data_IF_715524294071
#
_entry.id   IF_715524294071
#
_cell.length_a   1.000
_cell.length_b   1.000
_cell.length_c   1.000
_cell.angle_alpha   90.00
_cell.angle_beta   90.00
_cell.angle_gamma   90.00
#
_symmetry.space_group_name_H-M   'P 1'
#
loop_
_entity.id
_entity.type
_entity.pdbx_description
1 polymer ?
#
# COMPACT_ATOMS: atom_id res chain seq x y z
N UNK A 1 11.90 5.30 21.84
CA UNK A 1 11.07 5.37 20.69
C UNK A 1 11.72 4.53 19.69
N UNK A 2 11.33 3.29 20.04
CA UNK A 2 11.91 1.83 19.42
C UNK A 2 12.03 2.00 17.87
N UNK A 3 13.35 1.88 17.34
CA UNK A 3 13.34 1.99 15.58
C UNK A 3 12.88 0.77 14.93
N UNK A 4 11.95 0.80 14.31
CA UNK A 4 11.15 -0.37 13.47
C UNK A 4 12.13 -1.39 12.97
N UNK A 5 12.39 -2.66 13.20
CA UNK A 5 13.33 -3.53 13.21
C UNK A 5 13.28 -3.38 11.42
N UNK A 6 12.44 -3.14 10.75
CA UNK A 6 12.50 -2.57 9.31
C UNK A 6 12.58 -1.16 9.06
N UNK A 7 13.89 -0.49 9.26
CA UNK A 7 13.68 0.94 8.92
C UNK A 7 12.93 1.29 7.37
N UNK A 8 13.30 0.45 5.99
CA UNK A 8 12.47 0.67 4.75
C UNK A 8 11.48 -0.29 4.33
N UNK A 9 10.43 -0.96 5.60
CA UNK A 9 9.60 -1.88 5.52
C UNK A 9 8.79 -1.53 6.49
N UNK A 10 7.42 -2.02 5.66
CA UNK A 10 5.88 -1.87 6.95
C UNK A 10 5.26 -2.73 6.80
N UNK A 11 5.30 -3.83 7.77
CA UNK A 11 4.28 -4.52 7.57
C UNK A 11 2.26 -4.33 7.72
N UNK A 12 1.40 -4.61 6.63
CA UNK A 12 0.18 -4.15 6.75
C UNK A 12 -0.87 -4.94 7.66
N UNK A 13 -1.59 -4.67 8.09
CA UNK A 13 -2.60 -5.29 8.85
C UNK A 13 -3.31 -6.86 8.31
N UNK A 14 -2.99 -7.23 8.21
CA UNK A 14 -3.85 -8.78 7.71
C UNK A 14 -5.49 -8.41 7.10
N UNK A 15 -5.04 -8.91 5.61
CA UNK A 15 -6.51 -8.23 5.33
C UNK A 15 -7.58 -10.00 5.62
N UNK A 16 -8.50 -10.20 5.70
CA UNK A 16 -8.79 -12.12 6.17
C UNK A 16 -9.32 -12.15 4.22
N UNK A 17 -8.37 -13.16 3.96
CA UNK A 17 -9.40 -13.35 2.94
C UNK A 17 -11.32 -14.42 2.75
N UNK A 18 -11.54 -13.27 2.50
CA UNK A 18 -13.31 -14.30 2.28
C UNK A 18 -13.47 -15.24 1.91
N UNK A 19 -13.91 -16.25 2.53
CA UNK A 19 -14.43 -17.61 2.06
C UNK A 19 -12.82 -18.50 2.40
N UNK A 20 -11.94 -18.11 3.29
CA UNK A 20 -11.24 -18.83 3.64
C UNK A 20 -11.34 -20.08 4.76
N UNK A 21 -11.27 -21.20 4.16
CA UNK A 21 -11.36 -21.99 4.89
C UNK A 21 -10.59 -22.28 6.41
N UNK A 22 -10.91 -23.04 7.91
CA UNK A 22 -11.05 -22.74 8.96
C UNK A 22 -8.71 -24.02 9.03
N UNK A 23 -8.00 -23.55 9.62
CA UNK A 23 -6.93 -24.24 9.05
C UNK A 23 -5.93 -24.23 7.96
N UNK A 24 -6.43 -23.51 7.37
CA UNK A 24 -5.45 -23.11 6.04
C UNK A 24 -4.65 -21.95 6.38
N UNK A 25 -3.10 -22.06 5.71
CA UNK A 25 -2.24 -21.22 6.11
C UNK A 25 -2.09 -19.76 5.46
N UNK A 26 -1.94 -18.91 5.94
CA UNK A 26 -1.98 -17.71 4.93
C UNK A 26 -0.67 -16.98 4.20
N UNK A 27 -1.06 -16.93 3.60
CA UNK A 27 -0.14 -16.24 2.77
C UNK A 27 0.00 -15.17 2.22
N UNK A 28 0.59 -14.42 2.88
CA UNK A 28 1.02 -12.70 3.12
C UNK A 28 2.24 -12.90 2.09
N UNK A 29 2.13 -11.74 0.60
CA UNK A 29 2.73 -11.63 -0.22
C UNK A 29 4.20 -10.69 0.41
N UNK A 30 4.94 -10.75 -0.13
CA UNK A 30 5.93 -9.68 0.67
C UNK A 30 5.99 -8.90 0.06
N UNK A 31 5.83 -8.54 -1.29
CA UNK A 31 5.71 -7.13 -1.15
C UNK A 31 4.47 -6.32 -2.53
N UNK A 32 3.63 -5.36 -2.21
CA UNK A 32 2.81 -4.70 -2.61
C UNK A 32 3.03 -3.75 -3.65
N UNK A 33 2.52 -3.65 -4.78
CA UNK A 33 2.62 -1.95 -5.53
C UNK A 33 0.69 -1.72 -5.92
N UNK A 34 1.42 -0.53 -6.19
CA UNK A 34 -0.45 0.31 -7.04
C UNK A 34 0.61 0.68 -8.21
N UNK A 35 0.15 0.49 -9.54
CA UNK A 35 0.18 0.98 -10.72
C UNK A 35 -1.15 1.77 -11.49
N UNK A 36 -0.57 2.72 -11.92
CA UNK A 36 -1.72 3.36 -12.68
C UNK A 36 -2.63 2.86 -13.47
N UNK A 37 -3.07 2.49 -13.78
CA UNK A 37 -3.78 1.66 -15.36
C UNK A 37 -3.17 2.73 -16.68
N UNK A 38 -2.84 1.76 -17.54
CA UNK A 38 -2.24 1.87 -18.52
C UNK A 38 -3.15 3.04 -19.79
N UNK A 39 -4.55 2.76 -19.29
CA UNK A 39 -5.76 3.49 -20.33
C UNK A 39 -5.67 5.29 -19.49
N UNK A 40 -5.10 4.96 -18.23
CA UNK A 40 -5.05 6.24 -17.84
C UNK A 40 -4.91 7.43 -18.49
N UNK A 41 -5.59 8.55 -18.17
CA UNK A 41 -4.89 9.56 -19.70
C UNK A 41 -3.43 10.48 -18.39
N UNK A 42 -2.73 10.43 -19.10
CA UNK A 42 -1.51 11.63 -18.49
C UNK A 42 -2.22 12.88 -18.17
N UNK A 43 -1.99 13.65 -17.31
CA UNK A 43 -2.12 14.84 -16.98
C UNK A 43 -1.47 16.17 -17.91
N UNK A 44 -1.41 16.77 -18.39
CA UNK A 44 -0.35 17.88 -18.93
C UNK A 44 -0.18 18.99 -17.77
N UNK A 45 1.07 19.65 -17.52
CA UNK A 45 1.00 20.85 -16.53
C UNK A 45 2.31 20.76 -16.31
N UNK A 46 2.90 22.47 -16.44
CA UNK A 46 4.08 22.61 -15.51
C UNK A 46 4.41 22.87 -14.20
N UNK A 47 4.84 22.51 -13.18
CA UNK A 47 4.63 22.61 -11.76
C UNK A 47 3.26 22.44 -11.22
N UNK A 48 2.29 21.11 -11.88
CA UNK A 48 1.06 20.87 -11.54
C UNK A 48 0.88 20.73 -10.00
N UNK A 49 -0.16 21.03 -9.21
CA UNK A 49 -0.30 20.64 -7.98
C UNK A 49 -0.73 19.14 -7.98
N UNK A 50 -0.22 18.51 -7.38
CA UNK A 50 -0.84 16.67 -7.13
C UNK A 50 -2.31 16.95 -7.10
N UNK A 51 -3.22 18.10 -6.13
CA UNK A 51 -4.61 17.93 -6.01
C UNK A 51 -5.16 18.12 -7.31
N UNK A 52 -4.62 19.02 -8.42
CA UNK A 52 -4.87 19.68 -9.27
C UNK A 52 -5.49 18.11 -10.49
N UNK A 53 -3.68 17.56 -10.65
CA UNK A 53 -3.87 16.10 -11.22
C UNK A 53 -4.85 15.27 -10.73
N UNK A 54 -5.18 14.83 -9.43
CA UNK A 54 -5.48 14.27 -8.84
C UNK A 54 -7.44 14.31 -9.55
N UNK A 55 -8.15 15.55 -8.87
CA UNK A 55 -9.37 16.41 -9.89
C UNK A 55 -9.28 15.99 -10.91
N UNK A 56 -8.46 16.28 -12.00
CA UNK A 56 -8.14 16.15 -13.37
C UNK A 56 -8.12 14.61 -13.94
N UNK A 57 -7.79 13.62 -13.13
CA UNK A 57 -7.99 12.41 -13.42
C UNK A 57 -9.21 12.09 -13.61
N UNK A 58 -10.64 12.65 -12.68
CA UNK A 58 -11.56 12.00 -12.42
C UNK A 58 -12.61 13.18 -12.95
N UNK A 59 -12.50 14.39 -13.09
CA UNK A 59 -13.22 15.45 -13.41
C UNK A 59 -12.68 16.22 -14.46
N UNK A 60 -13.61 16.63 -15.45
CA UNK A 60 -13.54 17.97 -16.35
C UNK A 60 -13.11 19.35 -15.50
N UNK A 61 -12.63 19.77 -16.25
CA UNK A 61 -12.21 21.09 -15.57
C UNK A 61 -13.62 21.84 -15.76
N UNK A 62 -14.75 22.55 -14.26
CA UNK A 62 -15.45 23.29 -14.10
C UNK A 62 -16.54 22.46 -14.03
N UNK A 63 -16.69 21.50 -14.35
CA UNK A 63 -17.63 20.22 -14.58
C UNK A 63 -17.35 19.36 -12.72
N UNK A 64 -18.96 19.39 -11.90
CA UNK A 64 -18.35 18.78 -10.30
C UNK A 64 -18.76 17.76 -11.17
N UNK A 65 -19.02 16.62 -11.88
CA UNK A 65 -19.46 15.30 -12.34
C UNK A 65 -18.66 14.67 -12.80
N UNK A 66 -18.68 13.68 -11.85
CA UNK A 66 -17.23 12.80 -12.27
C UNK A 66 -17.52 12.44 -13.76
N UNK A 67 -16.16 12.06 -14.31
CA UNK A 67 -16.18 11.73 -16.14
C UNK A 67 -15.68 10.62 -16.12
N UNK A 68 -14.59 10.00 -15.65
CA UNK A 68 -13.92 9.17 -15.50
C UNK A 68 -13.36 9.20 -13.99
N UNK A 69 -12.64 7.36 -13.75
CA UNK A 69 -12.32 6.82 -12.62
C UNK A 69 -11.02 6.85 -12.25
N UNK A 70 -10.33 7.44 -11.07
CA UNK A 70 -8.79 6.88 -11.43
C UNK A 70 -8.42 5.60 -10.83
N UNK A 71 -7.93 4.76 -11.24
CA UNK A 71 -7.82 3.22 -11.51
C UNK A 71 -6.37 2.99 -11.05
N UNK A 72 -5.73 2.13 -10.00
CA UNK A 72 -5.02 1.52 -9.25
C UNK A 72 -5.17 -0.24 -9.78
N UNK A 73 -3.93 -0.73 -10.51
CA UNK A 73 -3.80 -2.48 -10.30
C UNK A 73 -3.26 -2.53 -8.67
N UNK A 74 -3.71 -3.64 -8.07
CA UNK A 74 -2.97 -4.18 -7.10
C UNK A 74 -2.37 -5.42 -7.39
N UNK A 75 -0.84 -5.18 -7.28
CA UNK A 75 -0.08 -6.56 -8.18
C UNK A 75 1.35 -6.80 -6.77
N UNK A 76 1.39 -7.80 -6.78
CA UNK A 76 2.09 -8.29 -5.24
C UNK A 76 3.29 -9.47 -6.05
N UNK A 77 4.55 -9.69 -5.17
CA UNK A 77 4.96 -10.83 -5.55
C UNK A 77 5.76 -10.92 -4.00
N UNK A 78 6.34 -12.51 -4.34
CA UNK A 78 6.93 -12.82 -3.29
C UNK A 78 8.78 -12.84 -3.28
N UNK A 79 9.09 -12.54 -5.03
CA UNK A 79 10.32 -12.50 -5.57
C UNK A 79 10.73 -10.95 -5.40
N UNK A 80 11.95 -10.90 -5.11
CA UNK A 80 13.14 -9.85 -5.04
C UNK A 80 14.31 -9.80 -4.48
N UNK A 81 15.21 -9.10 -4.86
CA UNK A 81 16.23 -9.14 -3.97
C UNK A 81 16.99 -7.94 -3.58
N UNK A 82 17.33 -7.53 -2.39
CA UNK A 82 17.84 -6.45 -1.43
C UNK A 82 19.64 -6.03 -1.75
N UNK A 83 20.19 -5.12 -1.68
CA UNK A 83 21.35 -4.77 -1.80
C UNK A 83 21.75 -3.33 -1.16
N UNK A 84 22.38 -3.22 -0.32
CA UNK A 84 22.85 -2.46 0.16
C UNK A 84 22.79 -2.45 1.77
N UNK A 85 23.74 -1.43 2.77
CA UNK A 85 23.33 -1.37 3.97
C UNK A 85 21.61 -1.30 4.95
N UNK A 86 21.47 -1.55 5.66
CA UNK A 86 20.04 -1.50 6.42
C UNK A 86 19.31 -0.35 6.40
N UNK A 87 19.60 0.48 6.10
CA UNK A 87 19.82 2.48 6.51
C UNK A 87 19.60 2.71 4.89
N UNK A 88 20.07 2.02 4.05
CA UNK A 88 20.21 2.42 1.91
C UNK A 88 20.20 1.06 1.78
N UNK A 89 18.52 1.02 1.45
CA UNK A 89 18.09 -0.83 0.95
C UNK A 89 18.03 -0.16 -0.70
N UNK A 90 18.94 -0.78 -1.62
CA UNK A 90 18.06 -0.99 -3.15
C UNK A 90 17.28 -2.03 -3.57
N UNK A 91 16.09 -2.39 -3.82
CA UNK A 91 15.94 -3.72 -4.07
C UNK A 91 15.24 -3.37 -5.47
N UNK A 92 15.54 -4.37 -6.01
CA UNK A 92 14.68 -5.26 -7.24
C UNK A 92 13.97 -6.05 -7.21
N UNK A 93 12.70 -6.29 -8.29
CA UNK A 93 11.29 -7.48 -8.17
C UNK A 93 11.42 -7.95 -9.65
N UNK A 94 10.87 -8.91 -9.25
CA UNK A 94 10.34 -9.86 -10.60
C UNK A 94 9.09 -10.51 -10.08
N UNK A 95 8.45 -10.96 -11.24
CA UNK A 95 7.25 -11.83 -11.15
C UNK A 95 5.85 -11.09 -10.67
N UNK A 96 5.63 -9.94 -10.76
CA UNK A 96 4.61 -9.33 -10.37
C UNK A 96 3.12 -9.95 -10.81
N UNK A 97 2.12 -10.58 -9.80
CA UNK A 97 1.40 -10.87 -10.15
C UNK A 97 -0.03 -9.67 -9.90
N UNK A 98 -0.61 -9.44 -10.69
CA UNK A 98 -2.06 -8.57 -10.46
C UNK A 98 -3.24 -9.32 -10.01
N UNK A 99 -3.47 -9.00 -8.58
CA UNK A 99 -4.54 -9.56 -7.97
C UNK A 99 -5.74 -8.42 -7.62
N UNK A 100 -5.84 -7.41 -8.04
CA UNK A 100 -6.98 -6.58 -8.42
C UNK A 100 -6.95 -5.44 -8.89
N UNK A 101 -7.93 -4.49 -8.28
CA UNK A 101 -8.02 -2.75 -8.77
C UNK A 101 -8.61 -2.05 -7.76
N UNK A 102 -8.02 -1.19 -7.70
CA UNK A 102 -8.50 -0.05 -6.53
C UNK A 102 -8.96 0.97 -7.72
N UNK A 103 -10.54 1.66 -7.68
CA UNK A 103 -11.01 2.29 -8.30
C UNK A 103 -11.73 3.43 -7.47
N UNK A 104 -11.09 4.49 -7.90
CA UNK A 104 -11.64 5.87 -7.28
C UNK A 104 -12.73 6.72 -8.32
N UNK A 105 -13.85 6.77 -7.97
CA UNK A 105 -15.11 7.34 -8.87
C UNK A 105 -15.68 8.90 -8.81
N UNK A 106 -14.86 9.11 -7.56
CA UNK A 106 -15.40 10.25 -7.09
C UNK A 106 -13.66 10.86 -6.14
N UNK A 107 -13.82 12.08 -6.05
CA UNK A 107 -12.63 12.69 -5.14
C UNK A 107 -13.12 14.05 -4.60
N UNK A 108 -12.45 14.62 -3.23
CA UNK A 108 -12.35 16.06 -2.98
C UNK A 108 -10.93 16.30 -2.64
N UNK A 109 -10.61 17.54 -3.39
CA UNK A 109 -9.52 18.01 -2.54
C UNK A 109 -9.48 19.13 -1.42
N UNK A 110 -8.72 19.40 -0.32
CA UNK A 110 -9.12 20.21 0.24
C UNK A 110 -7.25 20.35 0.87
N UNK A 111 -7.03 22.11 1.27
CA UNK A 111 -5.59 22.19 1.51
C UNK A 111 -5.49 22.13 3.46
N UNK A 112 -6.39 21.25 4.02
CA UNK A 112 -6.27 21.12 5.13
C UNK A 112 -5.76 19.49 5.30
N UNK A 113 -5.16 18.34 4.84
CA UNK A 113 -5.23 17.49 4.51
C UNK A 113 -4.13 16.80 4.68
N UNK A 114 -3.07 17.13 4.73
CA UNK A 114 -1.77 16.79 4.96
C UNK A 114 -1.37 16.17 6.29
N UNK A 115 -2.01 16.18 7.40
CA UNK A 115 -1.50 16.05 8.38
C UNK A 115 -2.70 14.88 9.75
N UNK A 116 -3.78 14.49 8.97
CA UNK A 116 -4.50 14.30 9.90
C UNK A 116 -5.19 12.44 9.87
N UNK A 117 -4.58 11.92 8.74
CA UNK A 117 -5.04 10.25 9.13
C UNK A 117 -3.42 9.69 9.24
N UNK A 118 -3.33 9.25 10.16
CA UNK A 118 -2.11 8.58 10.74
C UNK A 118 -3.15 7.09 10.87
N UNK A 119 -2.65 5.97 10.26
CA UNK A 119 -2.34 4.34 10.07
C UNK A 119 -1.52 3.81 11.22
N UNK A 120 -1.96 3.60 12.46
CA UNK A 120 -0.77 2.45 13.18
C UNK A 120 -0.30 0.81 12.41
N UNK A 121 0.86 1.32 12.24
CA UNK A 121 1.28 0.19 11.50
C UNK A 121 1.05 -1.27 12.43
N UNK A 122 1.29 -2.13 11.99
CA UNK A 122 1.43 -3.09 13.12
C UNK A 122 2.96 -3.56 13.44
N UNK A 123 2.87 -4.62 14.54
CA UNK A 123 4.02 -4.64 15.25
C UNK A 123 4.61 -6.00 14.54
N UNK A 124 5.94 -5.94 14.27
CA UNK A 124 6.89 -6.80 12.94
C UNK A 124 6.43 -7.57 13.56
N UNK A 125 6.05 -8.94 12.46
CA UNK A 125 6.30 -10.61 13.02
C UNK A 125 7.78 -10.42 12.25
N UNK A 126 8.06 -11.85 13.08
CA UNK A 126 9.01 -12.68 12.05
C UNK A 126 8.60 -13.78 11.09
N UNK A 127 7.67 -14.42 11.52
CA UNK A 127 6.61 -15.02 10.16
C UNK A 127 5.67 -14.31 9.80
N UNK A 128 5.46 -13.39 8.27
CA UNK A 128 4.39 -12.94 7.74
C UNK A 128 3.23 -13.75 7.31
N UNK A 129 3.14 -15.23 7.84
CA UNK A 129 2.30 -15.72 7.70
C UNK A 129 1.62 -16.44 8.98
N UNK A 130 2.37 -16.48 10.13
CA UNK A 130 2.21 -16.87 11.33
C UNK A 130 1.46 -15.56 12.31
N UNK A 131 0.47 -14.99 12.60
CA UNK A 131 0.02 -13.98 13.55
C UNK A 131 0.45 -14.08 14.71
N UNK A 132 0.63 -15.29 15.09
CA UNK A 132 1.37 -15.82 16.63
C UNK A 132 3.01 -15.34 16.74
N UNK A 133 3.28 -14.57 15.72
CA UNK A 133 4.86 -14.26 15.75
C UNK A 133 4.85 -12.90 15.33
N UNK A 134 3.59 -12.20 15.61
CA UNK A 134 3.83 -10.39 16.54
C UNK A 134 4.14 -11.01 17.17
N UNK A 135 5.14 -9.79 17.82
CA UNK A 135 6.11 -9.52 19.33
C UNK A 135 5.03 -9.66 20.45
N UNK A 136 4.67 -11.03 21.03
CA UNK A 136 3.79 -11.51 21.71
C UNK A 136 4.73 -12.75 22.70
N UNK A 137 4.74 -13.09 23.47
CA UNK A 137 5.02 -14.21 24.19
C UNK A 137 3.80 -14.76 24.99
N UNK A 138 3.51 -15.76 25.09
CA UNK A 138 2.63 -16.15 26.02
C UNK A 138 0.90 -14.98 26.04
N UNK A 139 0.65 -14.69 24.65
CA UNK A 139 -0.48 -13.53 24.42
C UNK A 139 0.00 -12.42 25.30
N UNK A 140 1.06 -12.33 25.89
CA UNK A 140 1.27 -10.50 26.26
C UNK A 140 2.02 -10.13 25.19
N UNK A 141 1.71 -8.83 25.13
CA UNK A 141 2.97 -8.06 24.20
C UNK A 141 3.95 -7.50 24.82
N UNK A 142 5.58 -8.27 24.55
CA UNK A 142 6.29 -8.64 25.35
C UNK A 142 7.38 -7.10 24.40
N UNK A 143 7.49 -6.28 25.30
CA UNK A 143 8.78 -5.19 25.14
C UNK A 143 10.27 -5.82 25.13
N UNK A 144 10.46 -5.98 23.71
CA UNK A 144 11.66 -6.08 23.68
C UNK A 144 12.24 -4.04 23.74
#
# INVERSE_FOLDING_TARGET
MKIDRQPTQRQLYQIAELGKPDGEPTQAPAFMRLLVDPDQPRIAGEALDFRDEIMSQIFDRGDPNPKRTLTFHIEVTDEGSTRGPNFLQRRTFANWQRIGRLIFDNAVASYNGDFVIHFTHPTWRDDRNDPSTATRVNEHKVRW
#
